data_IF_111000590706
#
_entry.id   IF_111000590706
#
_cell.length_a   1.000
_cell.length_b   1.000
_cell.length_c   1.000
_cell.angle_alpha   90.00
_cell.angle_beta   90.00
_cell.angle_gamma   90.00
#
_symmetry.space_group_name_H-M   'P 1'
#
loop_
_entity.id
_entity.type
_entity.pdbx_description
1 polymer ?
#
# COMPACT_ATOMS: atom_id res chain seq x y z
N UNK A 1 39.70 62.68 38.45
CA UNK A 1 40.25 61.78 37.30
C UNK A 1 40.08 60.40 37.32
N UNK A 2 39.40 59.93 36.84
CA UNK A 2 38.25 59.76 35.48
C UNK A 2 37.47 58.69 35.47
N UNK A 3 36.07 59.35 34.60
CA UNK A 3 34.88 58.52 33.69
C UNK A 3 34.86 57.30 33.93
N UNK A 4 33.83 57.09 34.79
CA UNK A 4 33.08 56.07 34.60
C UNK A 4 31.52 56.55 33.61
N UNK A 5 31.47 56.63 32.65
CA UNK A 5 30.50 57.38 31.54
C UNK A 5 29.42 56.70 31.28
N UNK A 6 28.38 57.11 32.70
CA UNK A 6 27.02 56.83 32.36
C UNK A 6 26.84 57.05 31.00
N UNK A 7 27.07 56.41 29.29
CA UNK A 7 26.02 56.79 28.64
C UNK A 7 24.80 56.59 28.69
N UNK A 8 24.11 57.59 28.76
CA UNK A 8 22.68 57.69 28.45
C UNK A 8 22.58 56.84 27.44
N UNK A 9 21.05 55.80 26.94
CA UNK A 9 20.86 55.41 25.71
C UNK A 9 20.46 56.36 24.56
N UNK A 10 21.17 56.53 24.01
CA UNK A 10 20.91 57.68 22.79
C UNK A 10 19.61 57.43 22.31
N UNK A 11 18.29 58.68 22.14
CA UNK A 11 17.07 58.44 22.50
C UNK A 11 16.88 57.96 20.63
N UNK A 12 18.06 58.37 19.83
CA UNK A 12 18.05 57.57 18.62
C UNK A 12 18.21 56.31 18.15
N UNK A 13 18.36 55.46 19.26
CA UNK A 13 18.97 54.02 19.52
C UNK A 13 17.90 53.34 19.20
N UNK A 14 17.45 52.99 18.03
CA UNK A 14 15.43 52.13 18.01
C UNK A 14 16.21 51.07 18.26
N UNK A 15 15.10 49.90 19.61
CA UNK A 15 15.49 48.68 19.92
C UNK A 15 15.87 47.95 18.38
N UNK A 16 16.90 46.95 18.70
CA UNK A 16 17.03 45.77 17.80
C UNK A 16 15.39 44.85 17.58
N UNK A 17 15.23 44.87 16.42
CA UNK A 17 14.45 44.49 15.96
C UNK A 17 13.74 42.93 16.17
N UNK A 18 12.90 42.51 16.96
CA UNK A 18 12.83 41.14 17.14
C UNK A 18 12.18 40.42 16.01
N UNK A 19 12.88 38.90 15.93
CA UNK A 19 12.12 38.01 14.55
C UNK A 19 10.83 38.70 13.77
N UNK A 20 11.31 39.06 12.28
CA UNK A 20 10.07 39.17 11.59
C UNK A 20 10.08 40.32 11.32
N UNK A 21 10.50 41.22 12.10
CA UNK A 21 10.33 42.90 11.77
C UNK A 21 10.70 43.14 10.28
N UNK A 22 11.77 42.53 9.59
CA UNK A 22 12.23 43.12 8.58
C UNK A 22 11.28 42.02 7.64
N UNK A 23 10.45 41.03 7.67
CA UNK A 23 9.86 40.40 6.58
C UNK A 23 8.68 41.13 6.18
N UNK A 24 8.88 41.39 4.76
CA UNK A 24 8.09 42.38 4.16
C UNK A 24 6.51 41.16 4.61
N UNK A 25 5.26 41.80 4.67
CA UNK A 25 4.24 41.45 4.66
C UNK A 25 3.83 40.55 3.23
N UNK A 26 4.11 40.90 2.56
CA UNK A 26 3.92 39.64 1.34
C UNK A 26 5.20 38.06 1.80
N UNK A 27 5.91 38.23 2.18
CA UNK A 27 7.42 37.58 2.56
C UNK A 27 6.51 36.52 3.89
N UNK A 28 6.20 37.07 5.06
CA UNK A 28 5.45 36.52 5.92
C UNK A 28 4.01 35.64 5.21
N UNK A 29 3.00 36.12 4.28
CA UNK A 29 2.58 35.45 3.79
C UNK A 29 2.30 34.54 2.96
N UNK A 30 3.62 34.56 2.22
CA UNK A 30 4.55 33.19 1.28
C UNK A 30 4.67 31.76 2.73
N UNK A 31 5.08 32.48 3.75
CA UNK A 31 5.70 31.18 4.28
C UNK A 31 4.18 30.83 5.18
N UNK A 32 3.54 31.38 5.76
CA UNK A 32 1.91 31.29 6.02
C UNK A 32 1.01 31.00 4.87
N UNK A 33 1.26 30.84 3.94
CA UNK A 33 0.10 30.59 2.51
C UNK A 33 -0.70 31.30 2.61
N UNK A 34 -0.63 32.55 3.46
CA UNK A 34 -1.64 33.24 3.36
C UNK A 34 -2.62 34.04 2.06
N UNK A 35 -3.12 33.95 1.55
CA UNK A 35 -4.21 34.34 0.30
C UNK A 35 -3.64 36.20 -0.20
N UNK A 36 -3.17 36.87 -0.84
CA UNK A 36 -3.31 38.10 -1.36
C UNK A 36 -4.97 38.81 -0.91
N UNK A 37 -4.28 39.99 -0.20
CA UNK A 37 -5.71 41.40 0.18
C UNK A 37 -6.07 41.45 -1.16
N UNK A 38 -6.14 41.32 -2.26
CA UNK A 38 -7.05 41.54 -3.72
C UNK A 38 -7.33 39.77 -4.07
N UNK A 39 -7.26 38.71 -3.44
CA UNK A 39 -7.78 37.47 -3.65
C UNK A 39 -8.94 37.27 -2.25
N UNK A 40 -8.72 38.29 -1.17
CA UNK A 40 -9.92 38.06 -0.04
C UNK A 40 -10.91 38.93 -1.11
N UNK A 41 -11.77 38.04 -0.76
CA UNK A 41 -13.02 38.68 -0.89
C UNK A 41 -13.55 39.46 0.39
N UNK A 42 -14.59 40.53 0.01
CA UNK A 42 -14.86 41.22 1.34
C UNK A 42 -15.97 40.44 1.78
N UNK A 43 -15.67 40.19 3.39
CA UNK A 43 -16.21 39.93 4.28
C UNK A 43 -17.40 40.48 4.89
N UNK A 44 -18.38 40.39 3.99
CA UNK A 44 -19.80 41.58 4.50
C UNK A 44 -20.47 40.80 5.87
N UNK A 45 -19.99 41.33 6.61
CA UNK A 45 -20.64 41.72 8.19
C UNK A 45 -22.22 40.41 8.16
N UNK A 46 -22.49 39.51 8.50
CA UNK A 46 -23.41 38.46 7.99
C UNK A 46 -24.57 39.03 9.20
N UNK A 47 -25.36 39.82 8.58
CA UNK A 47 -26.65 39.99 9.47
C UNK A 47 -27.63 38.55 8.44
N UNK A 48 -28.13 37.90 9.82
CA UNK A 48 -28.83 36.83 10.03
C UNK A 48 -29.90 36.92 10.36
N UNK A 49 -31.26 36.56 8.67
CA UNK A 49 -32.06 36.41 9.01
C UNK A 49 -32.96 36.79 7.58
N UNK A 50 -32.69 36.10 6.69
CA UNK A 50 -33.53 35.65 5.09
C UNK A 50 -32.97 34.68 4.17
N UNK A 51 -33.89 33.45 3.88
CA UNK A 51 -33.61 32.83 2.80
C UNK A 51 -32.96 33.03 1.26
N UNK A 52 -31.39 33.15 1.28
CA UNK A 52 -31.14 33.70 -0.36
C UNK A 52 -31.04 32.17 -0.98
N UNK A 53 -32.38 31.86 -1.42
CA UNK A 53 -32.27 31.05 -2.72
C UNK A 53 -31.40 31.75 -3.95
N UNK A 54 -30.44 31.00 -4.57
CA UNK A 54 -29.60 30.89 -5.42
C UNK A 54 -27.82 31.40 -5.52
N UNK A 55 -27.31 30.84 -4.38
CA UNK A 55 -25.89 31.48 -4.61
C UNK A 55 -25.15 29.60 -4.84
N UNK A 56 -24.84 29.17 -6.05
CA UNK A 56 -24.04 28.17 -6.26
C UNK A 56 -22.86 27.95 -5.07
N UNK A 57 -22.57 26.97 -4.13
CA UNK A 57 -21.86 26.61 -3.23
C UNK A 57 -20.39 27.05 -3.87
N UNK A 58 -19.65 27.70 -3.50
CA UNK A 58 -18.13 27.45 -3.93
C UNK A 58 -17.63 26.33 -3.57
N UNK A 59 -16.89 25.43 -4.83
CA UNK A 59 -16.46 24.19 -4.45
C UNK A 59 -15.46 24.71 -3.20
N UNK A 60 -15.91 23.13 -2.23
CA UNK A 60 -15.03 23.07 -1.09
C UNK A 60 -14.14 23.04 -1.83
N UNK A 61 -12.76 22.74 -1.46
CA UNK A 61 -11.11 22.46 -1.31
C UNK A 61 -11.18 21.39 -0.31
N UNK A 62 -11.97 20.16 -1.20
CA UNK A 62 -11.56 19.07 -0.79
C UNK A 62 -10.69 18.65 -0.23
N UNK A 63 -10.57 18.66 1.21
CA UNK A 63 -9.69 18.56 1.97
C UNK A 63 -9.02 16.80 1.22
N UNK A 64 -7.78 16.86 1.17
CA UNK A 64 -7.52 15.49 0.42
C UNK A 64 -7.68 14.23 1.81
N UNK A 65 -8.77 13.70 2.08
CA UNK A 65 -8.96 12.80 2.79
C UNK A 65 -7.56 12.24 2.93
N UNK A 66 -6.67 12.18 4.03
CA UNK A 66 -5.53 10.96 4.20
C UNK A 66 -6.42 9.47 4.17
N UNK A 67 -6.09 8.96 3.82
CA UNK A 67 -6.68 7.41 4.08
C UNK A 67 -5.43 6.43 4.32
N UNK A 68 -5.16 6.70 6.15
CA UNK A 68 -4.36 5.81 6.81
C UNK A 68 -4.51 4.36 6.92
N UNK A 69 -6.01 4.26 6.91
CA UNK A 69 -6.60 2.72 6.87
C UNK A 69 -6.24 2.59 6.12
N UNK A 70 -6.10 2.49 4.65
CA UNK A 70 -5.37 1.74 3.54
C UNK A 70 -4.46 1.71 3.23
N UNK A 71 -3.26 2.40 4.13
CA UNK A 71 -2.13 2.03 3.44
C UNK A 71 -1.57 1.16 4.99
N UNK A 72 -1.91 1.22 6.30
CA UNK A 72 -1.94 0.19 7.34
C UNK A 72 -2.29 -1.21 6.58
N UNK A 73 -3.42 -1.26 6.04
CA UNK A 73 -4.22 -2.58 5.25
C UNK A 73 -3.27 -2.59 3.88
N UNK A 74 -2.76 -2.30 3.14
CA UNK A 74 -1.96 -2.25 2.13
C UNK A 74 -0.36 -3.30 2.76
N UNK A 75 0.21 -2.33 3.91
CA UNK A 75 1.21 -3.24 4.22
C UNK A 75 1.14 -4.61 4.66
N UNK A 76 0.06 -4.49 5.59
CA UNK A 76 -0.34 -5.51 6.42
C UNK A 76 -0.75 -6.65 5.09
N UNK A 77 -1.61 -6.50 4.52
CA UNK A 77 -1.43 -7.70 3.14
C UNK A 77 -0.18 -7.74 2.02
N UNK A 78 0.11 -7.07 2.04
CA UNK A 78 2.07 -6.96 1.24
C UNK A 78 3.16 -7.97 2.26
N UNK A 79 3.02 -7.67 3.69
CA UNK A 79 3.47 -8.69 4.55
C UNK A 79 3.04 -10.39 4.64
N UNK A 80 1.71 -9.84 5.07
CA UNK A 80 1.18 -11.14 4.50
C UNK A 80 0.95 -12.31 3.54
N UNK A 81 1.10 -11.31 2.38
CA UNK A 81 1.76 -12.24 1.18
C UNK A 81 3.04 -12.67 1.07
N UNK A 82 4.12 -11.66 1.52
CA UNK A 82 5.28 -11.74 1.42
C UNK A 82 5.90 -13.26 2.27
N UNK A 83 4.95 -13.35 3.81
CA UNK A 83 4.94 -14.67 4.52
C UNK A 83 4.66 -15.82 3.97
N UNK A 84 3.61 -15.81 2.90
CA UNK A 84 3.00 -17.00 2.53
C UNK A 84 4.17 -17.44 1.47
N UNK A 85 4.84 -16.44 0.34
CA UNK A 85 5.78 -16.55 -0.43
C UNK A 85 6.76 -17.27 0.07
N UNK A 86 7.06 -16.85 1.15
CA UNK A 86 8.79 -17.25 1.68
C UNK A 86 8.52 -18.71 2.41
N UNK A 87 7.27 -19.07 2.95
CA UNK A 87 6.70 -20.24 3.22
C UNK A 87 6.31 -21.35 1.84
N UNK A 88 5.94 -20.76 1.26
CA UNK A 88 5.42 -21.44 0.05
C UNK A 88 6.56 -22.08 -0.91
N UNK A 89 7.39 -22.04 -1.30
CA UNK A 89 8.55 -21.65 -1.60
C UNK A 89 9.47 -23.15 -1.80
N UNK A 90 9.55 -23.25 -0.34
CA UNK A 90 10.26 -24.74 0.23
C UNK A 90 9.38 -25.78 -0.14
N UNK A 91 8.24 -25.60 0.20
CA UNK A 91 7.19 -26.31 -0.09
C UNK A 91 6.60 -27.04 -1.28
N UNK A 92 6.70 -25.64 -2.48
CA UNK A 92 6.12 -26.04 -3.58
C UNK A 92 7.60 -26.86 -4.22
N UNK A 93 9.08 -26.56 -3.32
CA UNK A 93 10.14 -26.96 -4.06
C UNK A 93 10.26 -28.59 -4.33
N UNK A 94 9.36 -29.15 -2.88
CA UNK A 94 9.46 -30.38 -2.61
C UNK A 94 7.92 -30.77 -3.15
N UNK A 95 8.01 -30.81 -4.18
CA UNK A 95 6.56 -31.64 -4.89
C UNK A 95 6.34 -32.76 -4.46
N UNK A 96 7.17 -34.00 -4.15
CA UNK A 96 6.50 -35.35 -3.80
C UNK A 96 6.01 -34.93 -2.02
N UNK A 97 6.60 -34.45 -1.38
CA UNK A 97 6.09 -33.99 -0.09
C UNK A 97 4.54 -33.52 0.18
N UNK A 98 5.21 -32.42 -1.00
CA UNK A 98 3.69 -31.30 -0.51
C UNK A 98 2.26 -32.21 -1.47
N UNK A 99 2.50 -32.76 -2.95
CA UNK A 99 1.88 -33.87 -3.34
C UNK A 99 1.10 -35.00 -2.18
N UNK A 100 1.85 -35.69 -1.31
CA UNK A 100 1.21 -36.64 -0.76
C UNK A 100 0.56 -36.02 0.58
N UNK A 101 0.76 -35.17 0.66
CA UNK A 101 -0.11 -34.04 1.94
C UNK A 101 -0.83 -34.13 1.64
N UNK A 102 -1.43 -33.35 0.50
CA UNK A 102 -2.66 -32.59 -0.87
C UNK A 102 -3.51 -33.75 -0.59
N UNK A 103 -2.99 -35.22 -1.51
CA UNK A 103 -3.73 -36.08 -1.64
C UNK A 103 -4.35 -36.87 -0.35
N UNK A 104 -3.29 -36.87 0.67
CA UNK A 104 -3.77 -37.31 2.13
C UNK A 104 -4.99 -36.61 2.61
N UNK A 105 -4.80 -35.18 2.41
CA UNK A 105 -6.12 -34.38 3.10
C UNK A 105 -7.62 -34.87 2.51
N UNK A 106 -7.34 -34.86 0.85
CA UNK A 106 -8.72 -36.43 0.38
C UNK A 106 -9.08 -37.36 0.80
N UNK A 107 -7.96 -37.68 1.25
CA UNK A 107 -8.11 -39.36 1.64
C UNK A 107 -7.46 -40.13 0.92
N UNK A 108 -6.63 -39.58 0.01
CA UNK A 108 -6.06 -40.52 -0.44
C UNK A 108 -4.45 -40.76 -0.30
N UNK A 109 -4.10 -42.06 -0.16
CA UNK A 109 -2.65 -41.71 0.28
C UNK A 109 -1.53 -42.86 -0.60
N UNK A 110 -1.10 -42.09 -1.57
CA UNK A 110 -0.54 -42.66 -2.56
C UNK A 110 0.62 -41.97 -2.83
N UNK A 111 1.70 -42.36 -3.09
CA UNK A 111 3.16 -42.09 -3.90
C UNK A 111 3.11 -41.76 -5.45
N UNK A 112 3.31 -40.26 -6.06
CA UNK A 112 3.58 -40.10 -6.78
C UNK A 112 4.46 -40.90 -7.88
N UNK A 113 4.36 -41.34 -9.24
CA UNK A 113 5.11 -42.71 -10.26
C UNK A 113 6.26 -41.78 -10.27
N UNK A 114 6.24 -40.64 -10.84
CA UNK A 114 7.34 -39.63 -10.73
C UNK A 114 7.39 -38.37 -10.25
N UNK A 115 8.04 -38.12 -9.28
CA UNK A 115 8.02 -36.71 -8.88
C UNK A 115 8.69 -35.77 -9.57
N UNK A 116 9.73 -36.34 -10.23
CA UNK A 116 11.04 -35.72 -10.76
C UNK A 116 10.42 -35.09 -11.87
N UNK A 117 9.40 -35.68 -12.71
CA UNK A 117 8.58 -35.05 -13.61
C UNK A 117 8.26 -33.59 -13.26
N UNK A 118 7.20 -33.73 -12.29
CA UNK A 118 6.67 -32.53 -11.71
C UNK A 118 7.69 -31.39 -11.17
N UNK A 119 8.84 -31.24 -11.28
CA UNK A 119 9.45 -30.34 -10.68
C UNK A 119 9.84 -29.05 -11.87
N UNK A 120 9.72 -29.40 -12.92
CA UNK A 120 9.92 -27.99 -13.70
C UNK A 120 8.25 -26.70 -13.59
N UNK A 121 7.13 -27.78 -13.28
CA UNK A 121 5.80 -27.20 -13.24
C UNK A 121 6.27 -26.61 -11.23
N UNK A 122 6.71 -27.05 -10.48
CA UNK A 122 6.97 -26.34 -9.38
C UNK A 122 7.62 -25.28 -9.30
N UNK A 123 9.00 -25.53 -9.90
CA UNK A 123 9.77 -23.89 -10.35
C UNK A 123 9.03 -23.42 -11.15
N UNK A 124 7.80 -23.24 -11.83
CA UNK A 124 7.47 -22.64 -12.74
C UNK A 124 6.44 -21.64 -12.28
N UNK A 125 5.96 -22.40 -11.15
CA UNK A 125 4.88 -21.81 -9.77
C UNK A 125 5.87 -21.51 -8.54
N UNK A 126 6.59 -21.31 -8.45
CA UNK A 126 7.67 -20.45 -7.84
C UNK A 126 8.09 -19.19 -8.08
N UNK A 127 8.28 -19.22 -9.67
CA UNK A 127 8.79 -18.12 -10.40
C UNK A 127 7.50 -16.84 -10.73
N UNK A 128 6.14 -17.68 -10.44
CA UNK A 128 5.01 -16.92 -10.84
C UNK A 128 4.72 -16.30 -9.53
N UNK A 129 4.98 -17.32 -8.54
CA UNK A 129 4.42 -16.49 -6.96
C UNK A 129 5.32 -15.33 -6.73
N UNK A 130 6.86 -15.71 -6.89
CA UNK A 130 7.50 -14.50 -6.34
C UNK A 130 7.74 -13.14 -7.05
N UNK A 131 7.82 -13.47 -9.09
CA UNK A 131 7.35 -12.35 -9.88
C UNK A 131 6.33 -11.94 -9.68
N UNK A 132 5.40 -12.28 -9.41
CA UNK A 132 3.76 -12.26 -9.21
C UNK A 132 3.49 -11.41 -7.55
N UNK A 133 4.15 -11.75 -6.74
CA UNK A 133 4.25 -11.04 -5.78
C UNK A 133 5.08 -9.60 -5.69
N UNK A 134 6.39 -9.21 -6.33
CA UNK A 134 7.48 -8.82 -6.60
C UNK A 134 6.42 -7.60 -7.35
N UNK A 135 5.72 -7.85 -8.50
CA UNK A 135 4.77 -6.89 -9.61
C UNK A 135 3.55 -6.14 -8.56
N UNK A 136 2.95 -7.33 -7.55
CA UNK A 136 2.13 -6.52 -6.81
C UNK A 136 2.60 -5.33 -5.55
N UNK A 137 3.67 -6.04 -5.08
CA UNK A 137 4.31 -5.28 -4.38
C UNK A 137 4.85 -3.61 -4.78
N UNK A 138 5.63 -4.12 -5.89
CA UNK A 138 5.47 -2.51 -7.02
C UNK A 138 4.14 -1.45 -7.09
N UNK A 139 3.17 -2.72 -8.49
CA UNK A 139 2.50 -1.72 -8.57
C UNK A 139 1.17 -0.93 -7.08
N UNK A 140 1.40 -1.84 -5.87
CA UNK A 140 0.70 -1.04 -4.67
C UNK A 140 1.91 0.59 -4.58
N UNK A 141 3.03 -0.36 -4.54
CA UNK A 141 3.98 1.25 -3.68
C UNK A 141 3.67 2.48 -5.38
N UNK A 142 3.48 2.30 -6.37
CA UNK A 142 3.77 3.35 -7.31
C UNK A 142 1.74 3.50 -7.11
N UNK A 143 1.28 2.98 -7.10
CA UNK A 143 -0.36 3.62 -6.79
C UNK A 143 -0.12 4.84 -5.33
N UNK A 144 -0.29 3.83 -4.91
CA UNK A 144 0.63 4.98 -3.18
C UNK A 144 0.90 6.11 -3.28
N UNK A 145 2.09 6.46 -4.05
CA UNK A 145 2.92 7.54 -4.84
C UNK A 145 1.84 8.42 -5.71
N UNK A 146 0.70 8.07 -6.00
CA UNK A 146 -0.44 8.98 -6.82
C UNK A 146 -1.17 9.18 -5.56
N UNK A 147 -1.16 9.01 -4.42
CA UNK A 147 -2.41 8.82 -3.87
C UNK A 147 -4.00 8.27 -3.67
N UNK A 148 -3.72 7.09 -4.84
CA UNK A 148 -4.98 6.57 -4.85
C UNK A 148 -5.11 5.04 -3.69
N UNK A 149 -6.36 4.52 -3.93
CA UNK A 149 -6.94 3.82 -2.76
C UNK A 149 -6.04 2.26 -3.22
N UNK A 150 -5.23 1.88 -2.26
CA UNK A 150 -4.22 0.40 -2.97
C UNK A 150 -4.48 -0.83 -2.42
N UNK A 151 -5.44 -0.94 -1.20
CA UNK A 151 -5.40 -1.97 -0.42
C UNK A 151 -5.90 -3.43 -1.26
N UNK A 152 -6.89 -3.23 -2.21
CA UNK A 152 -7.23 -4.23 -2.80
C UNK A 152 -6.31 -4.59 -4.55
N UNK A 153 -5.35 -4.12 -4.39
CA UNK A 153 -4.55 -4.41 -5.72
C UNK A 153 -3.33 -5.65 -5.20
N UNK A 154 -2.81 -5.52 -3.55
CA UNK A 154 -2.02 -6.88 -2.56
C UNK A 154 -3.20 -8.25 -2.67
N UNK A 155 -4.85 -7.53 -2.29
CA UNK A 155 -5.60 -9.01 -2.49
C UNK A 155 -5.92 -9.72 -3.47
N UNK A 156 -6.11 -8.62 -4.98
CA UNK A 156 -6.44 -9.37 -6.01
C UNK A 156 -5.48 -10.05 -6.60
N UNK A 157 -4.10 -9.32 -6.61
CA UNK A 157 -2.63 -9.96 -6.69
C UNK A 157 -2.37 -10.86 -6.07
N UNK A 158 -2.68 -10.83 -4.80
CA UNK A 158 -2.42 -12.55 -4.02
C UNK A 158 -3.67 -13.63 -4.86
N UNK A 159 -4.63 -13.41 -4.73
CA UNK A 159 -5.77 -14.34 -5.28
C UNK A 159 -5.35 -14.98 -6.58
N UNK A 160 -5.03 -13.84 -7.65
CA UNK A 160 -4.50 -14.18 -9.30
C UNK A 160 -3.19 -15.03 -9.00
N UNK A 161 -2.26 -14.77 -8.51
CA UNK A 161 -1.25 -15.20 -8.66
C UNK A 161 -0.75 -16.82 -7.86
N UNK A 162 -1.60 -16.66 -6.78
CA UNK A 162 -2.03 -18.18 -6.06
C UNK A 162 -2.73 -19.02 -6.76
N UNK A 163 -3.84 -18.60 -7.33
CA UNK A 163 -4.58 -19.89 -8.53
C UNK A 163 -3.44 -20.04 -9.24
N UNK A 164 -2.80 -18.95 -10.05
CA UNK A 164 -2.26 -19.80 -11.59
C UNK A 164 -0.94 -20.43 -10.78
N UNK A 165 -0.21 -20.12 -9.63
CA UNK A 165 0.51 -21.23 -9.07
C UNK A 165 0.05 -22.70 -8.68
N UNK A 166 -1.10 -22.26 -7.98
CA UNK A 166 -1.74 -23.94 -7.56
C UNK A 166 -2.12 -24.55 -8.65
N UNK A 167 -2.80 -23.58 -9.94
CA UNK A 167 -3.30 -24.44 -11.35
C UNK A 167 -1.39 -25.29 -11.56
N UNK A 168 -0.26 -24.48 -12.03
CA UNK A 168 1.02 -25.09 -11.99
C UNK A 168 0.92 -26.29 -10.96
N UNK A 169 0.55 -26.13 -9.89
CA UNK A 169 0.68 -27.45 -8.90
C UNK A 169 0.09 -28.48 -9.51
N UNK A 170 -1.03 -28.37 -9.98
CA UNK A 170 -2.41 -29.86 -10.39
C UNK A 170 -2.07 -30.31 -11.53
N UNK A 171 -1.01 -29.79 -12.40
CA UNK A 171 -1.17 -30.09 -13.53
C UNK A 171 -0.52 -31.44 -14.05
N UNK A 172 0.99 -31.64 -12.93
CA UNK A 172 1.35 -33.14 -13.42
C UNK A 172 0.32 -34.09 -12.42
N UNK A 173 -0.01 -33.58 -11.44
CA UNK A 173 -1.48 -34.42 -10.60
C UNK A 173 -2.57 -35.06 -11.76
N UNK A 174 -2.64 -34.42 -12.65
CA UNK A 174 -3.68 -34.79 -13.53
C UNK A 174 -3.32 -35.86 -14.62
N UNK A 175 -1.56 -35.97 -14.57
CA UNK A 175 -0.85 -36.86 -15.54
C UNK A 175 -0.32 -37.88 -15.22
N UNK A 176 -0.17 -38.22 -13.75
CA UNK A 176 0.28 -39.38 -13.00
C UNK A 176 -0.68 -40.62 -12.83
N UNK A 177 -0.24 -41.56 -13.06
CA UNK A 177 -1.08 -43.00 -13.36
C UNK A 177 -1.38 -43.13 -12.16
N UNK A 178 -0.42 -43.03 -11.05
CA UNK A 178 -0.79 -43.89 -10.12
C UNK A 178 -1.72 -43.08 -9.12
N UNK A 179 -2.12 -41.64 -9.13
CA UNK A 179 -3.17 -40.81 -8.76
C UNK A 179 -4.77 -41.18 -9.18
N UNK A 180 -4.36 -41.64 -10.59
CA UNK A 180 -5.76 -41.79 -11.33
C UNK A 180 -6.25 -43.15 -10.52
N UNK A 181 -5.41 -43.84 -10.80
CA UNK A 181 -5.63 -45.47 -10.24
C UNK A 181 -6.28 -45.62 -8.30
N UNK A 182 -5.38 -44.39 -8.15
CA UNK A 182 -6.47 -44.45 -6.35
C UNK A 182 -7.69 -43.95 -6.59
N UNK A 183 -7.76 -42.77 -7.33
CA UNK A 183 -9.51 -42.24 -7.61
C UNK A 183 -9.75 -43.19 -8.26
N UNK A 184 -9.89 -44.39 -9.11
CA UNK A 184 -10.71 -44.77 -9.69
C UNK A 184 -11.24 -45.85 -8.68
N UNK A 185 -10.21 -46.38 -7.23
CA UNK A 185 -10.56 -47.39 -6.68
C UNK A 185 -10.99 -47.10 -5.38
N UNK A 186 -10.79 -45.68 -5.14
CA UNK A 186 -11.75 -45.04 -3.83
C UNK A 186 -13.22 -44.77 -4.74
N UNK A 187 -13.38 -44.36 -5.68
CA UNK A 187 -14.86 -44.50 -6.10
C UNK A 187 -15.51 -45.66 -6.09
N UNK A 188 -14.43 -46.90 -5.87
CA UNK A 188 -15.29 -47.92 -6.09
C UNK A 188 -15.91 -48.80 -4.94
N UNK A 189 -15.29 -48.09 -3.99
CA UNK A 189 -15.91 -48.61 -2.46
C UNK A 189 -17.42 -47.69 -1.95
#
# INVERSE_FOLDING_TARGET
MSDAANAEPDPRSRPRPQYGEYATPEEQRARIQEPAPWQQEPIAPIMTDAPADGIPPAPAVAEKRQHPVDRIVTFALLAYGLVNVITSVPAFLDYGSYAETMLGLMGVDVQLSDPAAAKPWAIAAVVVLVVGWCATAALSVWNMRRSRVTWWIPLVGGIVFSLIAGALMVAPLTNDPAVWQALLDSARL
#
